data_IF_051483859109
#
_entry.id   IF_051483859109
#
_cell.length_a   1.000
_cell.length_b   1.000
_cell.length_c   1.000
_cell.angle_alpha   90.00
_cell.angle_beta   90.00
_cell.angle_gamma   90.00
#
_symmetry.space_group_name_H-M   'P 1'
#
loop_
_entity.id
_entity.type
_entity.pdbx_description
1 polymer ?
#
# COMPACT_ATOMS: atom_id res chain seq x y z
N UNK A 1 3.97 -8.65 2.69
CA UNK A 1 3.81 -7.14 3.30
C UNK A 1 3.71 -7.31 4.25
N UNK A 2 4.17 -6.94 5.48
CA UNK A 2 3.63 -6.92 6.90
C UNK A 2 3.47 -5.43 6.99
N UNK A 3 2.15 -5.21 7.76
CA UNK A 3 2.24 -3.30 8.46
C UNK A 3 1.24 -3.55 9.55
N UNK A 4 0.97 -2.67 9.72
CA UNK A 4 -0.23 -2.10 10.93
C UNK A 4 -1.20 -1.15 10.07
N UNK A 5 -2.42 -1.17 10.70
CA UNK A 5 -3.33 0.37 10.25
C UNK A 5 -3.95 0.89 11.79
N UNK A 6 -3.98 2.07 11.53
CA UNK A 6 -4.55 2.36 12.08
C UNK A 6 -5.22 3.79 11.84
N UNK A 7 -6.97 3.64 12.17
CA UNK A 7 -7.69 4.72 11.55
C UNK A 7 -7.57 4.43 9.69
N UNK A 8 -7.27 5.67 9.39
CA UNK A 8 -7.08 6.50 7.61
C UNK A 8 -5.36 6.02 7.49
N UNK A 9 -4.71 6.03 8.42
CA UNK A 9 -2.93 5.14 7.96
C UNK A 9 -2.25 4.37 8.44
N UNK A 10 -1.49 3.82 7.37
CA UNK A 10 -1.22 2.74 7.40
C UNK A 10 0.50 2.71 7.42
N UNK A 11 1.04 1.85 8.46
CA UNK A 11 2.82 1.75 8.34
C UNK A 11 2.82 0.09 7.78
N UNK A 12 3.79 0.11 6.95
CA UNK A 12 3.76 -1.54 6.24
C UNK A 12 5.11 -1.43 5.71
N UNK A 13 5.80 -2.61 5.33
CA UNK A 13 7.29 -3.12 4.61
C UNK A 13 7.13 -4.07 3.84
N UNK A 14 7.71 -4.44 3.01
CA UNK A 14 7.50 -4.99 1.59
C UNK A 14 8.96 -5.31 1.33
N UNK A 15 9.34 -6.06 0.38
CA UNK A 15 10.23 -6.30 -0.21
C UNK A 15 10.24 -6.15 -1.96
N UNK A 16 11.15 -5.01 -2.16
CA UNK A 16 10.36 -4.42 -3.77
C UNK A 16 11.27 -5.28 -5.11
N UNK A 17 11.05 -5.07 -6.10
CA UNK A 17 11.13 -5.39 -7.24
C UNK A 17 12.76 -6.13 -7.25
N UNK A 18 13.62 -4.93 -6.09
CA UNK A 18 14.91 -5.01 -6.32
C UNK A 18 15.46 -6.11 -4.89
N UNK A 19 14.93 -6.54 -4.90
CA UNK A 19 15.00 -7.58 -3.53
C UNK A 19 15.87 -6.72 -2.67
N UNK A 20 15.27 -5.70 -2.11
CA UNK A 20 15.05 -4.38 -1.16
C UNK A 20 14.47 -4.17 -0.34
N UNK A 21 14.57 -4.14 1.34
CA UNK A 21 13.37 -4.13 2.22
C UNK A 21 12.62 -2.62 1.84
N UNK A 22 11.48 -2.17 1.56
CA UNK A 22 11.34 -1.25 1.35
C UNK A 22 10.25 -0.77 2.51
N UNK A 23 10.30 0.63 3.26
CA UNK A 23 9.25 0.94 3.95
C UNK A 23 8.15 1.93 3.64
N UNK A 24 6.86 1.42 3.90
CA UNK A 24 5.79 2.96 3.31
C UNK A 24 4.90 3.84 4.44
N UNK A 25 5.17 4.54 4.71
CA UNK A 25 3.78 5.59 5.27
C UNK A 25 3.00 6.22 4.35
N UNK A 26 1.69 5.73 4.84
CA UNK A 26 0.98 6.67 3.57
C UNK A 26 -0.51 6.41 4.55
N UNK A 27 -1.33 7.78 3.93
CA UNK A 27 -2.62 7.89 4.26
C UNK A 27 -3.76 7.85 3.54
N UNK A 28 -4.94 6.16 4.00
CA UNK A 28 -5.35 5.36 3.32
C UNK A 28 -7.30 5.31 3.39
N UNK A 29 -7.80 6.10 3.10
CA UNK A 29 -9.21 6.60 2.81
C UNK A 29 -9.50 5.34 2.15
N UNK A 30 -10.98 4.78 2.88
CA UNK A 30 -11.61 3.76 1.63
C UNK A 30 -12.60 3.88 2.11
N UNK A 31 -13.70 3.23 1.11
CA UNK A 31 -14.95 3.69 0.59
C UNK A 31 -15.87 2.63 0.47
N UNK A 32 -16.58 2.23 1.46
CA UNK A 32 -17.60 1.16 0.83
C UNK A 32 -18.50 1.27 -0.54
N UNK A 33 -17.88 -0.06 -1.49
CA UNK A 33 -18.30 0.09 -2.64
C UNK A 33 -19.53 -1.10 -3.06
N UNK A 34 -19.44 -2.06 -2.17
CA UNK A 34 -20.31 -3.18 -1.97
C UNK A 34 -20.71 -3.68 -0.64
N UNK A 35 -21.89 -4.58 -0.23
CA UNK A 35 -21.19 -5.25 0.88
C UNK A 35 -19.98 -6.07 1.65
N UNK A 36 -18.95 -6.73 0.34
CA UNK A 36 -18.37 -7.18 0.15
C UNK A 36 -16.99 -6.90 -0.48
N UNK A 37 -16.93 -5.51 -0.71
CA UNK A 37 -15.93 -4.60 -1.52
C UNK A 37 -15.68 -3.26 -0.77
N UNK A 38 -14.22 -2.56 -0.68
CA UNK A 38 -14.35 -1.53 -0.68
C UNK A 38 -13.36 -1.09 -1.76
N UNK A 39 -13.40 0.28 -1.76
CA UNK A 39 -12.78 1.28 -2.77
C UNK A 39 -11.65 2.06 -2.02
N UNK A 40 -10.58 2.44 -2.45
CA UNK A 40 -9.77 3.25 -2.03
C UNK A 40 -8.11 3.94 -2.76
N UNK A 41 -7.62 4.81 -1.94
CA UNK A 41 -6.31 5.19 -2.39
C UNK A 41 -5.58 5.30 -0.99
N UNK A 42 -4.10 4.81 -1.83
CA UNK A 42 -2.85 5.31 -0.65
C UNK A 42 -1.92 6.13 -1.05
N UNK A 43 -2.22 7.12 -0.51
CA UNK A 43 -1.58 8.51 -0.60
C UNK A 43 -0.42 8.47 0.42
N UNK A 44 1.26 8.61 0.13
CA UNK A 44 1.93 8.01 0.72
C UNK A 44 3.31 8.40 0.52
N UNK A 45 5.11 8.00 1.18
CA UNK A 45 6.06 7.88 0.74
C UNK A 45 6.43 6.83 0.97
N UNK A 46 7.57 5.85 -0.01
CA UNK A 46 8.14 4.82 0.04
C UNK A 46 9.53 5.13 -0.10
N UNK A 47 10.34 4.25 1.08
CA UNK A 47 12.11 4.36 1.20
C UNK A 47 12.35 2.52 0.77
N UNK A 48 13.44 2.73 0.18
CA UNK A 48 14.42 1.26 -0.42
C UNK A 48 14.50 1.41 -1.73
N UNK A 49 14.76 2.85 -2.80
CA UNK A 49 14.82 2.16 -4.15
C UNK A 49 16.05 3.44 -3.38
N UNK A 50 17.00 3.39 -4.81
CA UNK A 50 18.24 3.99 -5.35
C UNK A 50 17.56 5.16 -5.95
N UNK A 51 18.53 6.21 -6.55
CA UNK A 51 18.13 7.41 -7.97
C UNK A 51 17.82 6.78 -8.83
N UNK A 52 18.85 5.22 -9.25
CA UNK A 52 18.67 4.78 -10.20
C UNK A 52 18.15 3.96 -10.61
N UNK A 53 17.17 3.35 -9.47
CA UNK A 53 16.23 2.40 -9.82
C UNK A 53 14.72 3.61 -9.76
N UNK A 54 14.86 4.13 -8.80
CA UNK A 54 13.40 5.35 -9.09
C UNK A 54 13.98 6.60 -8.84
N UNK A 55 13.66 7.03 -10.32
CA UNK A 55 14.11 8.65 -10.62
C UNK A 55 13.31 9.54 -9.99
N UNK A 56 11.81 9.33 -9.96
CA UNK A 56 11.08 10.13 -9.31
C UNK A 56 11.06 10.39 -7.22
N UNK A 57 12.29 10.30 -6.80
CA UNK A 57 12.51 10.39 -5.59
C UNK A 57 12.93 11.46 -5.19
N UNK A 58 12.65 11.74 -3.54
CA UNK A 58 13.15 13.50 -3.03
C UNK A 58 13.44 13.02 -1.65
N UNK A 59 15.21 13.10 -1.77
CA UNK A 59 15.43 12.81 -0.56
C UNK A 59 15.40 11.16 -0.22
N UNK A 60 15.55 10.17 -1.12
CA UNK A 60 15.19 8.98 -1.22
C UNK A 60 13.85 8.88 -0.68
N UNK A 61 12.85 9.81 -0.49
CA UNK A 61 11.44 9.06 -0.75
C UNK A 61 11.13 9.27 -2.13
N UNK A 62 10.02 8.14 -2.43
CA UNK A 62 9.31 8.31 -3.62
C UNK A 62 7.90 8.12 -3.36
N UNK A 63 7.11 9.27 -3.86
CA UNK A 63 6.10 9.26 -3.86
C UNK A 63 5.20 7.95 -4.16
N UNK A 64 3.87 7.64 -3.24
CA UNK A 64 2.95 6.61 -3.47
C UNK A 64 1.54 6.95 -3.97
N UNK A 65 1.19 6.98 -5.09
CA UNK A 65 -0.23 7.24 -5.03
C UNK A 65 -0.87 5.64 -5.58
N UNK A 66 -1.55 5.04 -4.57
CA UNK A 66 -1.82 3.73 -5.44
C UNK A 66 -3.33 3.53 -5.22
N UNK A 67 -4.29 3.26 -6.27
CA UNK A 67 -5.72 2.87 -6.10
C UNK A 67 -5.99 1.40 -5.50
N UNK A 68 -6.68 1.41 -4.30
CA UNK A 68 -6.88 0.07 -4.13
C UNK A 68 -8.35 -0.86 -3.85
N UNK A 69 -8.44 -1.92 -4.27
CA UNK A 69 -9.35 -2.92 -4.25
C UNK A 69 -9.31 -3.67 -3.25
N UNK A 70 -10.63 -3.52 -2.19
CA UNK A 70 -10.45 -4.29 -0.89
C UNK A 70 -11.58 -5.26 -1.55
N UNK A 71 -11.66 -6.47 -0.99
CA UNK A 71 -12.62 -7.94 -1.26
C UNK A 71 -12.47 -8.19 0.65
N UNK A 72 -13.64 -8.24 1.25
CA UNK A 72 -13.59 -8.44 2.55
C UNK A 72 -14.92 -9.86 2.76
N UNK A 73 -14.60 -10.32 3.85
CA UNK A 73 -15.77 -11.57 4.09
C UNK A 73 -15.37 -11.50 5.64
N UNK A 74 -16.12 -11.68 6.44
CA UNK A 74 -16.40 -11.14 7.99
C UNK A 74 -14.82 -9.96 8.51
N UNK A 75 -13.82 -11.07 8.97
CA UNK A 75 -12.87 -10.17 9.67
C UNK A 75 -11.98 -10.78 9.26
N UNK A 76 -11.83 -11.03 7.79
CA UNK A 76 -10.09 -11.07 6.25
C UNK A 76 -10.90 -10.14 5.29
N UNK A 77 -9.86 -10.19 4.98
CA UNK A 77 -9.94 -8.82 3.72
C UNK A 77 -8.80 -9.48 2.66
N UNK A 78 -8.84 -9.40 1.27
CA UNK A 78 -8.17 -9.29 0.27
C UNK A 78 -7.75 -8.19 0.01
N UNK A 79 -6.52 -7.20 -0.17
CA UNK A 79 -6.34 -6.19 -0.87
C UNK A 79 -5.45 -6.44 -2.30
N UNK A 80 -5.79 -5.21 -2.78
CA UNK A 80 -4.94 -5.33 -3.99
C UNK A 80 -4.88 -4.00 -4.42
N UNK A 81 -3.50 -3.45 -4.38
CA UNK A 81 -3.19 -2.12 -5.01
C UNK A 81 -2.00 -1.95 -5.63
N UNK A 82 -2.19 -1.34 -6.83
CA UNK A 82 -1.78 -0.76 -7.87
C UNK A 82 -0.53 0.73 -7.73
N UNK A 83 0.59 -0.18 -7.62
CA UNK A 83 1.52 0.84 -7.55
C UNK A 83 1.84 0.97 -8.76
N UNK A 84 2.80 2.59 -9.37
CA UNK A 84 2.97 3.03 -10.46
C UNK A 84 3.20 1.78 -11.82
N UNK A 85 4.09 0.74 -11.62
CA UNK A 85 4.66 -0.09 -11.90
C UNK A 85 4.72 -1.43 -11.61
N UNK A 86 3.61 -1.48 -10.05
CA UNK A 86 3.59 -2.48 -9.50
C UNK A 86 2.44 -2.95 -8.88
N UNK A 87 1.77 -4.42 -9.20
CA UNK A 87 0.96 -4.92 -8.47
C UNK A 87 1.22 -5.24 -6.80
N UNK A 88 0.42 -5.15 -5.77
CA UNK A 88 1.03 -4.98 -4.72
C UNK A 88 -0.18 -6.20 -4.18
N UNK A 89 -0.34 -7.35 -3.42
CA UNK A 89 -1.15 -8.55 -2.79
C UNK A 89 -0.98 -7.88 -1.28
N UNK A 90 -2.01 -7.68 -0.34
CA UNK A 90 -2.02 -7.91 0.92
C UNK A 90 -3.49 -8.30 1.47
N UNK A 91 -3.12 -9.61 2.71
CA UNK A 91 -4.06 -10.23 3.51
C UNK A 91 -4.11 -9.05 4.86
N UNK A 92 -5.49 -8.70 4.80
CA UNK A 92 -5.77 -8.02 6.11
C UNK A 92 -6.50 -8.83 6.97
N UNK A 93 -6.00 -8.59 8.22
CA UNK A 93 -7.44 -8.59 9.56
C UNK A 93 -8.51 -7.89 9.82
N UNK A 94 -9.67 -7.81 9.46
CA UNK A 94 -10.41 -6.72 9.68
C UNK A 94 -10.96 -6.51 11.25
N UNK A 95 -10.24 -5.45 12.22
CA UNK A 95 -10.86 -5.82 13.54
C UNK A 95 -11.81 -4.83 14.13
#
# INVERSE_FOLDING_TARGET
>A
MVGVRYKRWEAFTLLNSFDTRSYILSYHPQFDWTPWAKVGIRLGGITGYTKEQNSVQLGGITPVVAPTLTLHYKHLGFETALFTDVLVFSLKVMI
#
